data_IF_014813787537
#
_entry.id   IF_014813787537
#
_cell.length_a   1.000
_cell.length_b   1.000
_cell.length_c   1.000
_cell.angle_alpha   90.00
_cell.angle_beta   90.00
_cell.angle_gamma   90.00
#
_symmetry.space_group_name_H-M   'P 1'
#
loop_
_entity.id
_entity.type
_entity.pdbx_description
1 polymer ?
#
# COMPACT_ATOMS: atom_id res chain seq x y z
N UNK A 1 2.88 30.43 3.23
CA UNK A 1 1.71 29.66 3.09
C UNK A 1 2.06 28.09 2.28
N UNK A 2 1.80 27.34 3.07
CA UNK A 2 2.23 26.39 1.73
C UNK A 2 0.73 25.57 1.14
N UNK A 3 1.41 25.33 -0.36
CA UNK A 3 0.43 25.30 -1.53
C UNK A 3 -0.40 23.72 -0.87
N UNK A 4 -1.98 23.91 -0.71
CA UNK A 4 -2.40 22.83 -0.60
C UNK A 4 -2.61 21.65 -2.12
N UNK A 5 -2.48 20.67 -2.42
CA UNK A 5 -2.44 19.81 -3.38
C UNK A 5 -3.48 18.60 -3.03
N UNK A 6 -4.49 18.32 -4.13
CA UNK A 6 -5.24 17.10 -3.75
C UNK A 6 -4.59 16.14 -5.03
N UNK A 7 -4.73 14.56 -4.52
CA UNK A 7 -4.39 13.69 -5.38
C UNK A 7 -5.64 13.11 -5.62
N UNK A 8 -5.96 12.38 -6.74
CA UNK A 8 -6.95 11.56 -6.99
C UNK A 8 -6.32 10.09 -6.93
N UNK A 9 -6.90 9.30 -6.22
CA UNK A 9 -6.24 7.70 -6.13
C UNK A 9 -6.59 7.11 -7.56
N UNK A 10 -7.81 7.20 -7.95
CA UNK A 10 -8.35 6.41 -8.69
C UNK A 10 -7.35 6.79 -10.20
N UNK A 11 -6.82 7.66 -10.87
CA UNK A 11 -6.14 9.16 -11.65
C UNK A 11 -4.92 7.55 -11.60
N UNK A 12 -4.12 8.13 -10.35
CA UNK A 12 -2.83 7.59 -10.01
C UNK A 12 -3.21 6.35 -10.13
N UNK A 13 -3.92 5.74 -10.11
CA UNK A 13 -3.86 3.66 -9.90
C UNK A 13 -3.95 3.51 -11.60
N UNK A 14 -4.37 4.51 -11.97
CA UNK A 14 -4.83 4.23 -13.66
C UNK A 14 -3.38 4.44 -14.90
N UNK A 15 -2.57 4.73 -13.58
CA UNK A 15 -0.86 5.08 -14.48
C UNK A 15 0.01 4.12 -14.24
N UNK A 16 -0.16 3.48 -13.99
CA UNK A 16 0.59 2.29 -13.99
C UNK A 16 0.35 0.65 -13.82
N UNK A 17 0.06 -0.36 -14.51
CA UNK A 17 0.00 -1.68 -14.21
C UNK A 17 0.70 -2.80 -13.78
N UNK A 18 2.53 -2.12 -13.17
CA UNK A 18 2.51 -3.19 -12.78
C UNK A 18 2.12 -3.70 -11.28
N UNK A 19 1.94 -4.96 -10.96
CA UNK A 19 1.73 -5.79 -9.59
C UNK A 19 2.85 -5.75 -8.50
N UNK A 20 2.57 -5.39 -7.70
CA UNK A 20 3.60 -5.82 -6.42
C UNK A 20 4.72 -4.95 -6.85
N UNK A 21 4.48 -3.69 -7.34
CA UNK A 21 5.33 -2.41 -7.12
C UNK A 21 4.94 -1.01 -6.99
N UNK A 22 5.50 -1.31 -5.61
CA UNK A 22 4.92 0.23 -5.12
C UNK A 22 5.28 1.55 -5.79
N UNK A 23 4.16 2.45 -5.91
CA UNK A 23 4.89 3.99 -6.55
C UNK A 23 4.35 5.07 -5.42
N UNK A 24 5.17 5.51 -5.41
CA UNK A 24 5.57 6.80 -4.28
C UNK A 24 4.68 7.65 -5.14
N UNK A 25 3.49 7.93 -4.10
CA UNK A 25 2.23 9.26 -4.49
C UNK A 25 2.34 10.58 -3.96
N UNK A 26 3.43 10.63 -2.84
CA UNK A 26 3.35 11.42 -1.73
C UNK A 26 4.11 10.82 -0.24
N UNK A 27 4.30 12.21 0.05
CA UNK A 27 5.55 12.10 1.19
C UNK A 27 5.09 12.97 2.45
N UNK A 28 5.13 12.40 3.49
CA UNK A 28 4.38 13.14 5.10
C UNK A 28 5.36 12.75 6.02
N UNK A 29 5.99 14.33 6.51
CA UNK A 29 7.34 14.06 7.34
C UNK A 29 8.08 12.75 7.37
N UNK A 30 8.50 12.50 5.81
CA UNK A 30 9.64 11.91 5.66
C UNK A 30 9.10 10.55 5.57
N UNK A 31 8.14 10.10 5.44
CA UNK A 31 7.31 8.34 5.42
C UNK A 31 6.75 9.14 3.75
N UNK A 32 6.52 8.07 3.16
CA UNK A 32 6.11 7.61 1.61
C UNK A 32 4.73 7.23 1.86
N UNK A 33 4.25 7.21 1.25
CA UNK A 33 2.59 6.99 0.29
C UNK A 33 2.33 6.56 -0.26
N UNK A 34 2.43 5.27 -0.43
CA UNK A 34 2.71 4.37 -1.80
C UNK A 34 1.40 3.62 -2.34
N UNK A 35 1.13 3.69 -3.78
CA UNK A 35 0.24 2.94 -4.07
C UNK A 35 0.87 1.99 -4.65
N UNK A 36 0.04 0.60 -4.87
CA UNK A 36 0.75 -0.72 -5.16
C UNK A 36 -1.00 -2.06 -5.18
N UNK A 37 -0.25 -2.42 -6.65
CA UNK A 37 -1.37 -2.93 -7.32
C UNK A 37 -1.10 -4.81 -6.76
N UNK A 38 -1.63 -5.33 -5.79
CA UNK A 38 -1.52 -6.66 -6.05
C UNK A 38 -2.87 -7.81 -6.26
N UNK A 39 -1.98 -8.96 -6.43
CA UNK A 39 -2.60 -10.07 -7.16
C UNK A 39 -1.91 -11.08 -6.90
N UNK A 40 -2.16 -12.50 -6.76
CA UNK A 40 -1.55 -13.79 -5.92
C UNK A 40 -1.29 -13.71 -4.60
N UNK A 41 -0.11 -14.25 -4.72
CA UNK A 41 0.75 -14.63 -3.61
C UNK A 41 1.75 -13.60 -3.65
N UNK A 42 1.99 -13.12 -2.82
CA UNK A 42 3.97 -12.43 -2.40
C UNK A 42 4.67 -13.60 -1.32
N UNK A 43 6.03 -13.73 -1.68
CA UNK A 43 6.86 -14.17 -0.61
C UNK A 43 6.63 -13.73 0.87
N UNK A 44 7.25 -14.24 1.64
CA UNK A 44 7.18 -13.75 3.16
C UNK A 44 8.36 -12.85 3.41
N UNK A 45 8.19 -11.85 3.95
CA UNK A 45 9.42 -10.96 4.31
C UNK A 45 8.86 -10.07 5.50
N UNK A 46 9.71 -9.22 5.98
CA UNK A 46 9.47 -8.62 7.29
C UNK A 46 10.69 -7.13 6.99
N UNK A 47 10.04 -6.28 7.91
CA UNK A 47 10.78 -5.24 8.06
C UNK A 47 10.88 -5.00 9.55
N UNK A 48 12.40 -4.65 9.61
CA UNK A 48 12.45 -4.95 10.95
C UNK A 48 12.48 -3.03 11.99
N UNK A 49 11.90 -2.55 12.27
CA UNK A 49 11.97 -1.34 12.80
C UNK A 49 10.93 -0.32 12.49
N UNK A 50 9.81 -0.65 11.93
CA UNK A 50 8.95 0.05 10.32
C UNK A 50 7.96 -0.41 11.15
N UNK A 51 7.09 -0.17 11.30
CA UNK A 51 5.37 0.16 11.06
C UNK A 51 4.80 0.33 9.62
N UNK A 52 3.87 -0.24 9.38
CA UNK A 52 3.22 -0.16 8.08
C UNK A 52 2.11 0.09 7.91
N UNK A 53 1.66 1.03 7.57
CA UNK A 53 0.01 1.30 7.48
C UNK A 53 -0.93 0.93 6.35
N UNK A 54 -2.08 -0.04 5.98
CA UNK A 54 -2.20 -0.40 5.05
C UNK A 54 -3.51 -0.35 5.05
N UNK A 55 -3.91 0.14 3.88
CA UNK A 55 -5.44 0.77 3.55
C UNK A 55 -5.51 0.34 2.01
N UNK A 56 -6.80 -1.00 2.18
CA UNK A 56 -7.39 -1.55 1.01
C UNK A 56 -8.25 -0.34 0.27
N UNK A 57 -8.47 0.25 -0.96
CA UNK A 57 -9.02 0.92 -1.75
C UNK A 57 -10.23 0.13 -2.78
N UNK A 58 -9.49 -0.99 -3.18
CA UNK A 58 -10.39 -2.02 -3.80
C UNK A 58 -10.25 -3.43 -3.73
N UNK A 59 -11.06 -4.21 -3.38
CA UNK A 59 -10.88 -5.47 -2.86
C UNK A 59 -10.39 -5.70 -1.44
N UNK A 60 -9.26 -7.15 -1.53
CA UNK A 60 -9.66 -7.73 0.14
C UNK A 60 -7.91 -7.42 -0.18
N UNK A 61 -7.44 -7.64 1.11
CA UNK A 61 -5.97 -7.85 1.09
C UNK A 61 -5.77 -9.19 2.80
N UNK A 62 -5.31 -10.16 2.63
CA UNK A 62 -5.19 -10.87 3.54
C UNK A 62 -3.39 -10.94 3.97
N UNK A 63 -3.20 -10.93 4.88
CA UNK A 63 -2.04 -10.63 5.90
C UNK A 63 -1.83 -11.82 6.50
N UNK A 64 -0.68 -12.51 6.00
CA UNK A 64 -0.39 -14.28 6.78
C UNK A 64 0.30 -13.79 7.74
N UNK A 65 0.78 -14.39 8.97
CA UNK A 65 1.51 -13.90 9.77
C UNK A 65 2.10 -15.48 10.11
N UNK A 66 3.20 -15.81 10.29
CA UNK A 66 4.36 -16.33 10.91
C UNK A 66 3.81 -17.34 12.30
N UNK A 67 3.10 -16.90 12.93
CA UNK A 67 2.08 -17.40 14.08
C UNK A 67 1.15 -18.33 13.53
N UNK A 68 0.40 -18.06 12.19
CA UNK A 68 -0.94 -18.76 12.00
C UNK A 68 -2.03 -17.75 11.77
N UNK A 69 -1.82 -16.65 12.04
CA UNK A 69 -2.50 -15.57 12.31
C UNK A 69 -2.70 -15.34 11.00
N UNK A 70 -4.25 -15.37 10.46
CA UNK A 70 -4.79 -13.93 9.31
C UNK A 70 -5.37 -13.00 9.09
N UNK A 71 -4.76 -12.27 9.19
CA UNK A 71 -5.81 -10.81 8.88
C UNK A 71 -6.46 -10.12 7.54
N UNK A 72 -7.69 -10.28 7.27
CA UNK A 72 -8.29 -9.63 6.33
C UNK A 72 -8.38 -8.29 6.29
N UNK A 73 -8.64 -7.70 4.70
CA UNK A 73 -8.17 -6.04 5.14
C UNK A 73 -9.21 -5.92 3.89
N UNK A 74 -9.96 -5.33 4.22
CA UNK A 74 -11.11 -5.13 3.45
C UNK A 74 -11.77 -3.29 3.13
N UNK A 75 -12.25 -3.05 1.76
CA UNK A 75 -12.56 -1.76 1.84
C UNK A 75 -14.21 -1.86 2.68
#
# INVERSE_FOLDING_TARGET
MRKIQSINLLNKFSLFQEEWTPKIIGELNGQHVKLCKLKGNFVWHSHENEDELFMVFKGKLLIDFRDGRTVKVNL
#
